data_IF_831142833391
#
_entry.id   IF_831142833391
#
_cell.length_a   1.000
_cell.length_b   1.000
_cell.length_c   1.000
_cell.angle_alpha   90.00
_cell.angle_beta   90.00
_cell.angle_gamma   90.00
#
_symmetry.space_group_name_H-M   'P 1'
#
loop_
_entity.id
_entity.type
_entity.pdbx_description
1 polymer ?
#
# COMPACT_ATOMS: atom_id res chain seq x y z
N UNK A 1 2.99 -22.96 -11.12
CA UNK A 1 1.75 -23.03 -12.06
C UNK A 1 1.68 -22.72 -13.32
N UNK A 2 1.04 -22.87 -13.94
CA UNK A 2 1.47 -21.58 -15.16
C UNK A 2 0.26 -20.35 -15.49
N UNK A 3 0.78 -19.64 -15.94
CA UNK A 3 -0.10 -18.42 -15.86
C UNK A 3 -1.25 -18.39 -16.76
N UNK A 4 -2.19 -17.67 -16.07
CA UNK A 4 -3.65 -17.62 -16.93
C UNK A 4 -3.55 -16.10 -17.05
N UNK A 5 -3.02 -15.88 -18.13
CA UNK A 5 -3.14 -14.39 -19.06
C UNK A 5 -4.86 -14.42 -20.14
N UNK A 6 -5.73 -13.54 -19.96
CA UNK A 6 -6.43 -13.61 -20.93
C UNK A 6 -6.16 -13.25 -22.40
N UNK A 7 -6.85 -13.29 -23.36
CA UNK A 7 -6.16 -12.81 -25.00
C UNK A 7 -6.36 -11.19 -24.98
N UNK A 8 -7.15 -10.49 -24.03
CA UNK A 8 -7.39 -9.52 -24.53
C UNK A 8 -6.86 -8.69 -23.36
N UNK A 9 -5.82 -9.36 -22.97
CA UNK A 9 -5.11 -8.50 -21.44
C UNK A 9 -3.47 -7.76 -22.66
N UNK A 10 -2.99 -6.62 -22.21
CA UNK A 10 -2.23 -6.32 -22.74
C UNK A 10 -1.28 -6.04 -22.05
N UNK A 11 0.47 -6.69 -22.43
CA UNK A 11 1.20 -7.02 -21.47
C UNK A 11 2.49 -6.20 -22.20
N UNK A 12 2.83 -5.53 -21.68
CA UNK A 12 4.71 -4.53 -22.46
C UNK A 12 5.74 -5.12 -22.14
N UNK A 13 6.48 -5.27 -23.65
CA UNK A 13 7.84 -6.03 -23.39
C UNK A 13 8.41 -6.22 -22.27
N UNK A 14 8.22 -4.94 -21.43
CA UNK A 14 9.45 -5.26 -19.90
C UNK A 14 8.77 -5.74 -18.94
N UNK A 15 7.46 -6.51 -19.35
CA UNK A 15 6.77 -7.04 -18.07
C UNK A 15 7.37 -8.93 -17.96
N UNK A 16 7.57 -8.91 -16.75
CA UNK A 16 8.04 -9.89 -16.18
C UNK A 16 7.32 -10.69 -14.81
N UNK A 17 6.46 -11.87 -15.31
CA UNK A 17 5.83 -12.77 -14.18
C UNK A 17 6.36 -13.55 -13.19
N UNK A 18 6.30 -14.13 -12.10
CA UNK A 18 6.25 -15.44 -11.83
C UNK A 18 5.52 -16.08 -12.36
N UNK A 19 5.04 -17.17 -11.49
CA UNK A 19 4.18 -18.58 -12.27
C UNK A 19 3.14 -17.88 -11.12
N UNK A 20 1.73 -18.96 -11.95
CA UNK A 20 0.48 -19.01 -11.24
C UNK A 20 -0.73 -17.60 -11.03
N UNK A 21 0.03 -16.46 -11.71
CA UNK A 21 -0.50 -15.05 -11.55
C UNK A 21 -1.86 -15.39 -13.13
N UNK A 22 -2.96 -14.93 -12.80
CA UNK A 22 -4.41 -14.87 -13.20
C UNK A 22 -4.23 -12.62 -13.41
N UNK A 23 -4.16 -12.96 -15.23
CA UNK A 23 -4.69 -11.65 -15.65
C UNK A 23 -5.99 -11.42 -16.15
N UNK A 24 -6.56 -10.84 -16.09
CA UNK A 24 -7.89 -10.44 -16.45
C UNK A 24 -8.15 -9.78 -17.81
N UNK A 25 -9.51 -10.29 -18.40
CA UNK A 25 -9.71 -9.26 -19.74
C UNK A 25 -9.43 -8.24 -19.30
N UNK A 26 -8.43 -7.03 -20.39
CA UNK A 26 -8.33 -5.89 -20.83
C UNK A 26 -7.49 -5.38 -19.81
N UNK A 27 -6.95 -5.98 -18.85
CA UNK A 27 -5.75 -5.38 -17.67
C UNK A 27 -4.40 -5.04 -19.20
N UNK A 28 -3.95 -4.08 -18.05
CA UNK A 28 -3.01 -3.45 -19.05
C UNK A 28 -1.51 -3.18 -18.33
N UNK A 29 -0.60 -4.34 -18.46
CA UNK A 29 0.69 -4.07 -17.57
C UNK A 29 1.51 -3.58 -18.74
N UNK A 30 2.22 -2.18 -18.57
CA UNK A 30 3.17 -1.64 -19.45
C UNK A 30 4.50 -1.81 -19.79
N UNK A 31 5.38 -1.92 -18.04
CA UNK A 31 6.55 -2.12 -17.88
C UNK A 31 7.29 -0.74 -17.66
N UNK A 32 8.61 -0.95 -17.14
CA UNK A 32 8.74 -2.40 -16.68
C UNK A 32 8.38 -2.51 -15.25
N UNK A 33 7.94 -3.47 -15.40
CA UNK A 33 6.85 -4.01 -14.12
C UNK A 33 7.69 -5.48 -13.51
N UNK A 34 8.11 -6.04 -12.82
CA UNK A 34 8.35 -7.22 -12.15
C UNK A 34 6.92 -7.55 -10.96
N UNK A 35 6.20 -9.23 -11.07
CA UNK A 35 5.07 -9.60 -10.23
C UNK A 35 5.68 -11.15 -10.21
N UNK A 36 5.68 -11.16 -8.48
CA UNK A 36 5.96 -12.63 -8.36
C UNK A 36 4.87 -13.49 -8.51
N UNK A 37 4.82 -14.62 -7.54
CA UNK A 37 3.85 -15.44 -8.07
C UNK A 37 2.46 -15.32 -7.99
N UNK A 38 1.74 -16.24 -8.29
CA UNK A 38 -0.06 -16.33 -7.51
C UNK A 38 -1.09 -14.95 -7.33
N UNK A 39 -0.21 -13.55 -8.02
CA UNK A 39 -1.34 -12.49 -8.19
C UNK A 39 -2.43 -13.04 -9.22
N UNK A 40 -3.33 -12.08 -8.75
CA UNK A 40 -4.33 -11.89 -9.53
C UNK A 40 -4.87 -10.54 -9.70
N UNK A 41 -4.49 -10.16 -10.94
CA UNK A 41 -4.80 -8.69 -11.78
C UNK A 41 -6.15 -8.89 -12.27
N UNK A 42 -7.45 -7.80 -11.85
CA UNK A 42 -8.95 -7.95 -12.66
C UNK A 42 -8.92 -7.44 -13.88
N UNK A 43 -10.22 -7.47 -14.30
CA UNK A 43 -10.45 -6.67 -15.45
C UNK A 43 -10.18 -5.42 -15.59
N UNK A 44 -9.65 -4.60 -16.48
CA UNK A 44 -9.47 -3.23 -16.37
C UNK A 44 -8.16 -2.71 -15.35
N UNK A 45 -7.35 -3.28 -14.62
CA UNK A 45 -6.76 -3.48 -13.83
C UNK A 45 -5.24 -2.40 -14.54
N UNK A 46 -4.38 -1.17 -14.68
CA UNK A 46 -3.49 -0.42 -15.17
C UNK A 46 -2.27 -0.91 -14.20
N UNK A 47 -1.22 -1.06 -14.28
CA UNK A 47 0.07 -1.26 -13.46
C UNK A 47 0.85 -0.71 -14.64
N UNK A 48 1.70 -0.27 -13.54
CA UNK A 48 3.60 0.49 -14.55
C UNK A 48 3.18 1.01 -15.25
N UNK A 49 2.25 1.91 -15.84
CA UNK A 49 2.68 3.40 -16.66
C UNK A 49 3.27 4.55 -16.11
N UNK A 50 3.95 5.32 -17.33
CA UNK A 50 4.75 6.59 -16.71
C UNK A 50 4.15 6.97 -15.70
N UNK A 51 4.99 7.43 -14.45
CA UNK A 51 4.75 8.74 -13.56
C UNK A 51 4.07 9.71 -13.44
N UNK A 52 3.05 10.03 -12.61
CA UNK A 52 1.81 11.02 -12.86
C UNK A 52 2.85 12.27 -12.84
N UNK A 53 3.86 12.80 -13.05
CA UNK A 53 4.39 14.25 -12.84
C UNK A 53 4.33 14.59 -14.23
N UNK A 54 4.26 15.92 -13.68
CA UNK A 54 4.51 17.57 -14.56
C UNK A 54 5.63 17.46 -14.94
N UNK A 55 5.41 17.52 -16.52
CA UNK A 55 6.80 17.75 -17.27
C UNK A 55 7.60 16.86 -17.98
N UNK A 56 6.80 15.28 -17.99
CA UNK A 56 7.36 14.36 -18.54
C UNK A 56 6.09 13.73 -19.80
N UNK A 57 7.19 13.77 -21.13
CA UNK A 57 6.47 13.35 -21.84
C UNK A 57 5.70 11.93 -21.78
N UNK A 58 4.38 11.79 -22.54
CA UNK A 58 3.50 10.59 -22.01
C UNK A 58 4.05 9.76 -23.70
N UNK A 59 4.22 8.64 -23.17
CA UNK A 59 4.80 7.70 -24.68
C UNK A 59 3.45 6.45 -24.31
N UNK A 60 3.20 5.89 -25.81
CA UNK A 60 2.41 5.06 -25.51
C UNK A 60 2.64 3.82 -25.24
N UNK A 61 3.01 3.64 -24.36
CA UNK A 61 4.01 2.78 -23.96
C UNK A 61 3.42 1.34 -23.55
N UNK A 62 2.07 0.85 -24.25
CA UNK A 62 1.89 -0.59 -24.43
C UNK A 62 2.85 -1.44 -25.47
N UNK A 63 3.31 -1.06 -26.36
CA UNK A 63 3.65 -1.24 -27.58
C UNK A 63 5.70 -1.03 -27.70
N UNK A 64 5.65 -0.16 -26.88
CA UNK A 64 7.13 -0.20 -26.51
C UNK A 64 7.43 -0.09 -25.45
N UNK A 65 9.11 -0.28 -25.13
CA UNK A 65 10.18 0.18 -24.04
C UNK A 65 9.83 1.49 -23.12
N UNK A 66 9.73 1.49 -21.85
CA UNK A 66 9.71 2.71 -21.22
C UNK A 66 11.05 2.69 -20.44
N UNK A 67 11.46 4.11 -20.72
CA UNK A 67 12.52 4.71 -20.02
C UNK A 67 12.13 5.34 -18.38
N UNK A 68 12.57 4.54 -17.02
CA UNK A 68 11.69 4.92 -16.39
C UNK A 68 11.78 3.94 -15.31
N UNK A 69 11.61 4.30 -13.71
CA UNK A 69 12.10 3.53 -12.77
C UNK A 69 10.64 2.32 -12.28
N UNK A 70 10.94 0.89 -12.08
CA UNK A 70 10.05 0.36 -12.16
C UNK A 70 8.69 -0.01 -11.08
N UNK A 71 8.00 -0.68 -11.56
CA UNK A 71 6.78 -1.11 -10.33
C UNK A 71 7.49 -2.55 -9.81
N UNK A 72 7.92 -2.80 -8.37
CA UNK A 72 8.24 -4.48 -8.14
C UNK A 72 6.85 -4.88 -7.16
N UNK A 73 6.38 -5.87 -7.82
CA UNK A 73 5.15 -6.37 -7.35
C UNK A 73 5.82 -8.06 -6.13
N UNK A 74 5.44 -8.14 -5.07
CA UNK A 74 5.55 -9.24 -4.73
C UNK A 74 4.46 -10.38 -5.31
N UNK A 75 3.81 -11.29 -4.22
CA UNK A 75 3.06 -12.64 -4.21
C UNK A 75 1.83 -12.61 -3.89
N UNK A 76 0.70 -13.27 -4.53
CA UNK A 76 -0.43 -13.00 -3.51
C UNK A 76 -0.83 -12.15 -3.50
N UNK A 77 -1.20 -11.04 -4.27
CA UNK A 77 -1.68 -10.07 -3.88
C UNK A 77 -2.63 -9.87 -5.17
N UNK A 78 -4.06 -9.11 -5.05
CA UNK A 78 -4.98 -9.20 -5.40
C UNK A 78 -5.37 -7.69 -6.26
N UNK A 79 -5.74 -7.60 -7.21
CA UNK A 79 -5.99 -6.23 -7.79
C UNK A 79 -7.15 -6.49 -8.87
N UNK A 80 -8.11 -5.56 -7.82
CA UNK A 80 -9.48 -5.78 -8.71
C UNK A 80 -9.86 -4.57 -9.76
N UNK A 81 -11.18 -4.88 -10.23
CA UNK A 81 -11.23 -3.87 -10.96
C UNK A 81 -10.82 -2.39 -10.96
N UNK A 82 -10.05 -1.82 -12.17
CA UNK A 82 -9.82 -0.43 -12.49
C UNK A 82 -8.86 -0.05 -11.67
N UNK A 83 -8.27 -1.12 -10.56
CA UNK A 83 -7.51 -0.58 -9.64
C UNK A 83 -5.78 0.11 -10.90
N UNK A 84 -5.65 1.03 -10.25
CA UNK A 84 -4.05 1.38 -11.25
C UNK A 84 -2.95 1.65 -9.96
N UNK A 85 -2.04 1.04 -10.35
CA UNK A 85 -0.75 1.31 -10.26
C UNK A 85 0.79 2.18 -10.69
N UNK A 86 1.00 3.11 -10.60
CA UNK A 86 2.10 3.84 -11.59
C UNK A 86 2.84 3.43 -11.29
N UNK A 87 4.17 3.36 -12.28
CA UNK A 87 5.61 3.60 -12.12
C UNK A 87 6.38 4.58 -11.31
N UNK A 88 7.48 4.37 -11.08
CA UNK A 88 8.15 5.11 -10.26
C UNK A 88 8.72 6.66 -11.22
N UNK A 89 9.01 7.71 -10.32
CA UNK A 89 9.80 8.67 -10.83
C UNK A 89 11.08 9.00 -10.18
N UNK A 90 11.47 8.53 -8.62
CA UNK A 90 12.82 9.17 -8.23
C UNK A 90 12.93 7.91 -7.90
N UNK A 91 12.51 6.91 -6.89
CA UNK A 91 12.51 5.48 -6.69
C UNK A 91 11.50 4.33 -7.48
N UNK A 92 11.90 3.09 -7.67
CA UNK A 92 10.69 2.16 -7.95
C UNK A 92 9.18 2.31 -6.71
N UNK A 93 8.69 1.92 -7.46
CA UNK A 93 6.85 1.37 -6.56
C UNK A 93 6.92 0.50 -6.36
N UNK A 94 6.67 0.24 -5.35
CA UNK A 94 6.91 -1.57 -4.75
C UNK A 94 5.77 -1.62 -4.17
N UNK A 95 5.32 -2.64 -4.23
CA UNK A 95 4.31 -3.78 -3.41
C UNK A 95 4.27 -5.10 -2.54
N UNK A 96 4.40 -5.69 -1.49
CA UNK A 96 5.12 -6.51 -0.82
C UNK A 96 3.84 -7.77 -1.47
N UNK A 97 3.76 -8.49 -0.35
CA UNK A 97 2.42 -9.82 -0.64
C UNK A 97 1.51 -9.60 0.34
N UNK A 98 0.71 -10.95 -0.36
CA UNK A 98 -0.69 -11.04 0.92
C UNK A 98 -1.66 -9.69 0.72
N UNK A 99 -1.31 -8.66 -0.20
CA UNK A 99 -2.22 -7.45 -0.56
C UNK A 99 -3.43 -7.54 -1.00
N UNK A 100 -4.46 -6.75 -0.19
CA UNK A 100 -6.07 -6.55 -1.27
C UNK A 100 -6.30 -5.62 -1.63
N UNK A 101 -6.33 -5.58 -3.01
CA UNK A 101 -6.39 -3.78 -3.59
C UNK A 101 -7.94 -3.95 -3.94
N UNK A 102 -8.63 -3.39 -3.82
CA UNK A 102 -10.46 -3.00 -4.25
C UNK A 102 -10.26 -2.43 -5.12
N UNK A 103 -11.64 -2.43 -5.68
CA UNK A 103 -11.93 -1.67 -7.34
C UNK A 103 -11.45 -0.25 -7.12
N UNK A 104 -11.02 0.56 -8.06
CA UNK A 104 -10.30 1.51 -8.26
C UNK A 104 -9.34 2.17 -7.16
N UNK A 105 -8.60 1.58 -6.70
CA UNK A 105 -7.66 2.29 -5.54
C UNK A 105 -6.54 2.61 -6.95
N UNK A 106 -5.79 3.42 -6.10
CA UNK A 106 -4.89 4.20 -6.44
C UNK A 106 -3.58 4.19 -6.03
N UNK A 107 -2.46 3.67 -6.35
CA UNK A 107 -1.15 3.84 -6.05
C UNK A 107 -0.04 4.77 -6.96
N UNK A 108 0.14 5.73 -6.53
CA UNK A 108 1.02 6.65 -7.27
C UNK A 108 2.50 6.37 -7.43
N UNK A 109 3.43 6.78 -7.77
CA UNK A 109 4.64 6.77 -8.11
C UNK A 109 5.29 6.98 -7.01
N UNK A 110 6.31 5.98 -6.80
CA UNK A 110 7.36 6.12 -5.60
C UNK A 110 6.59 5.73 -4.60
N UNK A 111 5.58 5.08 -4.53
CA UNK A 111 5.13 4.70 -3.32
C UNK A 111 5.27 3.34 -2.92
N UNK A 112 6.07 2.91 -1.59
CA UNK A 112 5.72 1.55 -0.59
C UNK A 112 5.30 1.17 -0.03
N UNK A 113 4.27 -0.05 -0.56
CA UNK A 113 3.08 -1.13 -0.22
C UNK A 113 3.89 -1.95 0.29
N UNK A 114 3.80 -2.23 1.75
CA UNK A 114 4.12 -3.30 2.63
C UNK A 114 3.52 -5.20 2.45
N UNK A 115 3.87 -5.59 3.02
CA UNK A 115 3.05 -6.87 3.30
C UNK A 115 1.41 -6.91 4.14
N UNK A 116 0.38 -7.67 3.19
CA UNK A 116 -0.96 -7.97 4.24
C UNK A 116 -1.71 -6.60 4.35
N UNK A 117 -1.43 -5.93 3.75
CA UNK A 117 -2.26 -4.51 3.43
C UNK A 117 -3.83 -5.24 2.89
N UNK A 118 -4.72 -4.46 3.71
CA UNK A 118 -5.83 -4.01 2.67
C UNK A 118 -5.97 -2.73 2.34
N UNK A 119 -6.33 -2.56 1.06
CA UNK A 119 -6.57 -1.05 0.56
C UNK A 119 -7.95 -1.08 0.28
N UNK A 120 -9.10 -0.73 0.46
CA UNK A 120 -10.42 -0.76 0.01
C UNK A 120 -10.47 0.49 -1.14
N UNK A 121 -12.04 -0.09 -1.74
CA UNK A 121 -12.37 0.63 -3.16
C UNK A 121 -12.09 1.92 -3.01
N UNK A 122 -11.56 2.77 -4.11
CA UNK A 122 -11.63 4.12 -4.16
C UNK A 122 -10.52 4.77 -3.24
N UNK A 123 -9.51 3.87 -2.82
CA UNK A 123 -8.68 4.51 -1.41
C UNK A 123 -7.80 5.28 -2.40
N UNK A 124 -7.06 6.27 -2.39
CA UNK A 124 -5.57 7.03 -3.00
C UNK A 124 -4.62 7.46 -2.35
N UNK A 125 -3.77 6.55 -2.71
CA UNK A 125 -2.57 6.92 -2.19
C UNK A 125 -1.45 8.24 -3.52
N UNK A 126 -1.17 9.22 -2.98
CA UNK A 126 -0.52 10.05 -3.55
C UNK A 126 0.65 9.58 -3.81
N UNK A 127 1.66 10.06 -4.52
CA UNK A 127 3.35 9.87 -4.75
C UNK A 127 4.00 9.91 -3.44
N UNK A 128 5.05 9.26 -3.34
CA UNK A 128 5.75 8.65 -2.23
C UNK A 128 5.28 8.58 -0.94
N UNK A 129 4.02 7.74 -0.88
CA UNK A 129 3.21 7.48 0.32
C UNK A 129 3.76 5.92 0.67
N UNK A 130 3.95 5.79 2.04
CA UNK A 130 4.33 4.58 2.34
C UNK A 130 3.26 3.74 3.13
N UNK A 131 3.12 2.68 3.15
CA UNK A 131 1.81 1.93 4.34
C UNK A 131 2.33 0.37 4.28
N UNK A 132 2.62 0.96 5.44
CA UNK A 132 3.55 -0.05 5.73
C UNK A 132 2.57 -1.64 6.33
N UNK A 133 3.42 -2.57 7.00
CA UNK A 133 2.45 -4.02 6.77
C UNK A 133 1.19 -4.48 7.71
N UNK A 134 0.26 -4.62 7.08
CA UNK A 134 -1.04 -5.22 7.88
C UNK A 134 -2.05 -3.73 8.48
N UNK A 135 -1.84 -2.85 7.59
CA UNK A 135 -2.38 -1.78 7.97
C UNK A 135 -3.55 -1.79 6.56
N UNK A 136 -4.82 -1.04 7.30
CA UNK A 136 -6.29 -1.71 6.47
C UNK A 136 -6.76 0.20 6.27
N UNK A 137 -6.64 0.17 4.71
CA UNK A 137 -7.32 1.70 4.61
C UNK A 137 -8.88 1.42 4.17
N UNK A 138 -9.72 1.91 4.51
CA UNK A 138 -11.02 1.80 4.90
C UNK A 138 -11.48 2.80 3.70
N UNK A 139 -12.33 2.21 2.80
CA UNK A 139 -13.86 3.00 1.79
C UNK A 139 -13.28 4.45 1.12
N UNK A 140 -12.64 4.67 0.40
CA UNK A 140 -12.44 6.21 -0.40
C UNK A 140 -11.48 7.23 1.09
N UNK A 141 -10.44 6.31 1.83
CA UNK A 141 -9.36 7.23 2.26
C UNK A 141 -8.36 7.77 0.83
N UNK A 142 -7.94 8.66 1.47
CA UNK A 142 -6.92 9.55 0.68
C UNK A 142 -5.68 9.98 1.33
N UNK A 143 -4.73 9.47 1.10
CA UNK A 143 -3.18 10.06 2.07
C UNK A 143 -2.05 11.04 0.96
N UNK A 144 -2.14 11.69 1.48
CA UNK A 144 -1.44 12.93 0.98
C UNK A 144 0.18 12.60 0.71
N UNK A 145 0.92 13.21 -0.42
CA UNK A 145 2.21 12.99 -0.65
C UNK A 145 2.97 12.82 0.51
N UNK A 146 4.21 11.68 0.18
CA UNK A 146 5.36 11.72 1.71
C UNK A 146 4.72 11.28 2.98
N UNK A 147 2.79 10.62 2.70
CA UNK A 147 3.05 10.34 4.81
C UNK A 147 2.84 8.77 4.23
N UNK A 148 3.27 8.58 5.85
CA UNK A 148 3.23 7.05 6.43
C UNK A 148 2.18 6.76 6.70
N UNK A 149 1.00 5.25 6.51
CA UNK A 149 0.78 4.53 6.96
C UNK A 149 0.92 3.97 7.70
N UNK A 150 1.30 3.79 9.31
CA UNK A 150 2.23 2.76 9.57
C UNK A 150 1.42 1.65 10.21
N UNK A 151 2.48 0.63 10.44
CA UNK A 151 2.10 -1.05 10.63
C UNK A 151 0.69 -1.03 10.89
N UNK A 152 -0.39 -2.25 10.86
CA UNK A 152 -1.21 -2.36 11.30
C UNK A 152 -2.52 -1.48 11.97
N UNK A 153 -2.50 -0.47 11.31
CA UNK A 153 -3.02 0.83 11.63
C UNK A 153 -4.40 0.76 11.18
N UNK A 154 -5.65 1.33 11.24
CA UNK A 154 -6.88 1.50 10.33
C UNK A 154 -6.86 2.59 10.17
N UNK A 155 -7.10 3.15 8.96
CA UNK A 155 -7.69 4.17 8.62
C UNK A 155 -9.13 4.44 7.98
N UNK A 156 -9.76 5.15 8.55
CA UNK A 156 -11.59 5.05 8.37
C UNK A 156 -12.06 5.63 7.20
N UNK A 157 -13.23 5.29 6.59
CA UNK A 157 -13.22 5.59 5.72
C UNK A 157 -13.56 7.07 4.77
N UNK A 158 -13.08 7.53 4.10
CA UNK A 158 -12.99 8.69 3.60
C UNK A 158 -12.30 9.75 4.37
N UNK A 159 -11.38 9.02 5.28
CA UNK A 159 -10.60 9.95 5.75
C UNK A 159 -9.51 10.43 4.98
N UNK A 160 -8.67 11.58 5.71
CA UNK A 160 -8.04 12.20 4.79
C UNK A 160 -6.33 12.47 5.48
N UNK A 161 -5.31 11.30 5.34
CA UNK A 161 -4.33 11.53 6.02
C UNK A 161 -3.64 12.45 5.21
N UNK A 162 -3.18 13.57 6.75
CA UNK A 162 -2.24 14.85 6.20
C UNK A 162 -1.20 14.83 6.96
N UNK A 163 -0.94 13.63 8.24
CA UNK A 163 -0.22 13.95 8.98
C UNK A 163 0.10 12.48 9.36
N UNK A 164 1.61 12.05 9.89
CA UNK A 164 2.11 10.83 10.43
C UNK A 164 1.16 10.36 11.45
N UNK A 165 0.96 9.69 11.17
CA UNK A 165 -0.03 8.62 12.00
C UNK A 165 0.94 7.69 12.95
N UNK A 166 -0.14 6.87 14.31
CA UNK A 166 0.98 6.20 15.03
C UNK A 166 0.15 4.96 14.47
N UNK A 167 1.36 3.28 14.60
CA UNK A 167 0.57 1.98 14.47
C UNK A 167 -0.53 1.90 15.09
N UNK A 168 -0.72 0.95 14.58
CA UNK A 168 -1.45 -0.20 15.64
C UNK A 168 -3.03 0.76 15.91
N UNK A 169 -3.46 2.06 15.26
CA UNK A 169 -4.39 2.94 16.22
C UNK A 169 -5.66 2.85 14.39
N UNK A 170 -6.59 3.10 14.92
CA UNK A 170 -7.52 3.11 14.21
C UNK A 170 -8.22 4.80 14.02
N UNK A 171 -7.31 5.41 12.77
CA UNK A 171 -7.77 6.63 12.24
C UNK A 171 -8.45 7.12 11.51
N UNK A 172 -9.21 8.46 12.12
CA UNK A 172 -11.02 9.04 11.35
C UNK A 172 -10.81 10.41 11.09
N UNK A 173 -11.39 10.89 10.31
CA UNK A 173 -11.70 12.41 9.76
C UNK A 173 -11.04 12.95 9.10
N UNK A 174 -11.56 14.22 8.50
CA UNK A 174 -10.96 14.80 7.69
C UNK A 174 -10.15 16.31 8.40
N UNK A 175 -9.35 16.59 8.54
CA UNK A 175 -8.19 15.49 8.51
C UNK A 175 -7.80 14.24 9.30
N UNK A 176 -7.38 12.98 9.22
CA UNK A 176 -7.46 11.79 9.83
C UNK A 176 -6.67 11.80 10.96
N UNK A 177 -7.72 11.76 12.26
CA UNK A 177 -7.05 12.04 13.76
C UNK A 177 -6.56 10.54 14.37
N UNK A 178 -5.93 10.09 15.55
CA UNK A 178 -5.67 9.13 15.81
C UNK A 178 -7.10 8.84 16.80
N UNK A 179 -8.03 8.04 17.04
CA UNK A 179 -8.94 7.80 17.61
C UNK A 179 -8.99 6.75 19.21
N UNK A 180 -8.31 5.63 18.60
CA UNK A 180 -8.41 4.31 19.46
C UNK A 180 -7.80 3.36 19.31
N UNK A 181 -6.98 2.01 19.67
CA UNK A 181 -6.19 0.92 19.44
C UNK A 181 -7.05 0.50 18.63
N UNK A 182 -6.50 -0.15 17.19
CA UNK A 182 -6.74 -1.39 16.64
C UNK A 182 -7.04 -2.39 17.27
N UNK A 183 -7.77 -2.89 18.03
CA UNK A 183 -7.72 -4.16 19.18
C UNK A 183 -8.06 -5.25 18.29
N UNK A 184 -8.61 -5.64 17.21
CA UNK A 184 -8.88 -6.62 16.18
C UNK A 184 -7.21 -6.76 15.45
N UNK A 185 -6.33 -5.68 14.94
CA UNK A 185 -4.97 -6.30 14.56
C UNK A 185 -4.02 -6.83 16.30
N UNK A 186 -4.23 -6.43 16.97
CA UNK A 186 -3.11 -6.42 18.30
C UNK A 186 -3.55 -7.49 18.63
N UNK A 187 -5.04 -7.80 18.78
CA UNK A 187 -5.46 -9.50 19.37
C UNK A 187 -4.80 -10.37 17.59
N UNK A 188 -4.58 -10.43 16.63
CA UNK A 188 -4.05 -11.21 15.80
C UNK A 188 -2.95 -11.27 15.90
N UNK A 189 -1.80 -10.17 16.32
CA UNK A 189 -0.89 -10.23 17.03
C UNK A 189 -0.28 -10.84 18.53
N UNK A 190 -1.30 -11.50 19.13
CA UNK A 190 -0.95 -12.12 20.02
C UNK A 190 -1.21 -10.74 21.32
N UNK A 191 -1.25 -8.96 21.31
CA UNK A 191 -1.19 -8.40 22.27
C UNK A 191 -3.11 -9.15 23.53
N UNK A 192 -2.18 -8.84 24.45
CA UNK A 192 -2.96 -9.07 25.54
C UNK A 192 -3.85 -8.01 26.03
N UNK A 193 -5.14 -7.96 26.88
CA UNK A 193 -5.67 -6.56 27.06
C UNK A 193 -5.24 -5.76 28.00
N UNK A 194 -4.16 -6.27 29.38
CA UNK A 194 -3.36 -5.54 29.84
C UNK A 194 -2.51 -4.92 29.16
N UNK A 195 -1.94 -4.91 28.16
CA UNK A 195 -0.78 -4.22 27.84
C UNK A 195 -1.43 -3.15 27.05
N UNK A 196 -3.26 -2.59 26.81
CA UNK A 196 -3.55 -2.01 26.20
C UNK A 196 -3.42 -0.91 26.90
N UNK A 197 -3.29 -0.59 27.87
CA UNK A 197 -3.46 0.85 28.43
C UNK A 197 -2.28 0.95 28.39
N UNK A 198 -0.95 0.45 28.61
CA UNK A 198 0.58 0.63 28.58
C UNK A 198 0.41 1.23 26.86
N UNK A 199 -0.15 1.02 25.71
CA UNK A 199 -0.23 0.81 24.42
C UNK A 199 -0.90 2.18 24.27
N UNK A 200 -1.78 2.67 24.33
CA UNK A 200 -2.94 3.73 24.33
C UNK A 200 -1.98 4.78 25.29
N UNK A 201 -1.21 4.97 25.99
CA UNK A 201 -0.54 5.68 26.81
C UNK A 201 0.47 5.85 26.04
N UNK A 202 1.06 5.46 25.29
CA UNK A 202 2.57 5.82 24.05
C UNK A 202 1.81 6.17 22.65
N UNK A 203 0.59 5.25 22.54
CA UNK A 203 0.01 5.78 21.08
C UNK A 203 -0.85 6.69 20.76
N UNK A 204 -1.56 6.79 22.11
CA UNK A 204 -2.66 7.99 21.74
C UNK A 204 -2.62 8.88 22.93
N UNK A 205 -1.79 8.77 24.36
CA UNK A 205 -1.66 9.82 25.40
C UNK A 205 -0.37 10.24 25.35
N UNK A 206 0.87 10.19 24.64
CA UNK A 206 2.17 10.81 24.04
C UNK A 206 3.43 10.83 24.90
N UNK A 207 2.76 9.13 25.63
CA UNK A 207 3.91 9.03 26.36
C UNK A 207 5.10 7.87 25.46
N UNK A 208 6.56 8.37 25.89
CA UNK A 208 7.80 7.84 25.47
C UNK A 208 8.31 6.63 25.73
N UNK A 209 7.15 6.30 27.14
CA UNK A 209 8.02 4.99 27.87
C UNK A 209 7.40 3.96 26.86
N UNK A 210 8.28 3.16 26.62
CA UNK A 210 8.26 2.05 25.53
C UNK A 210 8.59 0.65 26.18
N UNK A 211 9.12 0.63 27.58
CA UNK A 211 9.32 -0.24 28.21
C UNK A 211 8.34 -1.30 28.40
N UNK A 212 8.59 -2.36 28.16
CA UNK A 212 7.80 -3.56 28.91
C UNK A 212 6.57 -3.63 27.54
N UNK A 213 6.60 -3.19 26.26
CA UNK A 213 5.86 -3.19 25.54
C UNK A 213 6.31 -4.32 24.75
N UNK A 214 5.36 -4.82 23.63
CA UNK A 214 5.34 -6.61 23.14
C UNK A 214 6.37 -6.05 21.97
N UNK A 215 7.58 -6.55 22.09
CA UNK A 215 9.07 -7.09 21.40
C UNK A 215 8.04 -7.36 19.80
N UNK A 216 7.70 -7.25 19.41
CA UNK A 216 7.07 -7.29 18.04
C UNK A 216 6.80 -6.01 17.04
N UNK A 217 5.72 -5.44 18.26
CA UNK A 217 5.48 -4.12 18.18
C UNK A 217 6.68 -2.92 18.00
N UNK A 218 7.52 -3.20 18.99
CA UNK A 218 8.75 -2.29 18.86
C UNK A 218 9.26 -1.61 17.54
N UNK A 219 9.60 -2.20 16.42
CA UNK A 219 10.13 -1.64 15.51
C UNK A 219 9.15 -0.25 15.10
N UNK A 220 8.27 -0.60 14.71
CA UNK A 220 7.25 -0.14 14.07
C UNK A 220 6.87 1.54 15.30
N UNK A 221 7.06 1.03 16.41
CA UNK A 221 6.23 1.96 17.63
C UNK A 221 7.97 3.12 17.44
N UNK A 222 9.01 2.42 17.21
CA UNK A 222 10.23 3.07 17.64
C UNK A 222 10.70 4.10 16.40
N UNK A 223 10.07 3.26 15.08
CA UNK A 223 10.11 4.41 13.60
C UNK A 223 9.05 5.02 13.84
N UNK A 224 7.76 5.23 14.52
CA UNK A 224 6.88 6.56 14.11
C UNK A 224 7.26 7.45 15.10
N UNK A 225 7.64 7.45 16.27
CA UNK A 225 8.25 7.80 17.10
C UNK A 225 9.96 9.25 16.75
N UNK A 226 10.33 8.22 15.88
CA UNK A 226 11.67 8.57 15.40
C UNK A 226 10.71 9.94 14.32
N UNK A 227 9.88 9.80 13.51
CA UNK A 227 9.31 10.73 12.77
C UNK A 227 8.37 11.48 13.46
N UNK A 228 8.07 11.71 14.65
CA UNK A 228 7.48 12.54 15.31
C UNK A 228 8.63 13.82 15.99
N UNK A 229 9.69 13.37 16.04
CA UNK A 229 11.10 14.09 16.40
C UNK A 229 12.06 14.59 15.43
N UNK A 230 11.91 14.39 14.23
CA UNK A 230 12.27 14.96 12.94
C UNK A 230 11.62 16.29 12.27
#
# INVERSE_FOLDING_TARGET
MTNRIHPTAVLGPQVRLGTGNVIGPYAVLQGPVTLGDDNYVSAFACIGGLPEVRGHGFTPAWEEEIDGQPVLIGSRNVFKEHVTVSGGWAHATSIGNDGFFMSKAHVNHDCRIGDDVTISAMVVAAGHVTVEDGANLGLGAVVHQRRVVPAGSMIGMQAAVTTDLPPYVVSMGVPARPRRLNTHRLQRLGVTEDQHAHLAAVLLGGSRDTAGLPGPLLPSITAWLERLDA
#
